data_IF_527159349066
#
_entry.id   IF_527159349066
#
_cell.length_a   1.000
_cell.length_b   1.000
_cell.length_c   1.000
_cell.angle_alpha   90.00
_cell.angle_beta   90.00
_cell.angle_gamma   90.00
#
_symmetry.space_group_name_H-M   'P 1'
#
loop_
_entity.id
_entity.type
_entity.pdbx_description
1 polymer ?
#
# COMPACT_ATOMS: atom_id res chain seq x y z
N UNK A 1 31.83 4.86 -18.70
CA UNK A 1 30.99 4.81 -17.54
C UNK A 1 29.70 4.51 -17.61
N UNK A 2 28.46 3.76 -17.86
CA UNK A 2 27.34 3.42 -18.29
C UNK A 2 26.42 4.25 -17.37
N UNK A 3 26.36 5.73 -18.08
CA UNK A 3 25.22 6.55 -17.40
C UNK A 3 23.88 5.50 -17.58
N UNK A 4 23.36 4.56 -15.91
CA UNK A 4 22.25 3.97 -15.81
C UNK A 4 21.40 4.99 -16.08
N UNK A 5 20.72 5.81 -17.36
CA UNK A 5 19.65 6.56 -17.16
C UNK A 5 18.13 5.93 -16.66
N UNK A 6 18.01 6.20 -15.43
CA UNK A 6 17.14 5.41 -14.28
C UNK A 6 15.56 6.10 -15.36
N UNK A 7 15.39 4.52 -16.60
CA UNK A 7 14.11 4.71 -17.12
C UNK A 7 12.82 4.92 -16.81
N UNK A 8 12.33 5.69 -16.24
CA UNK A 8 11.56 6.15 -15.84
C UNK A 8 10.33 6.37 -17.02
N UNK A 9 9.33 5.33 -16.92
CA UNK A 9 8.42 5.28 -18.45
C UNK A 9 7.25 5.92 -17.71
N UNK A 10 6.84 6.23 -18.49
CA UNK A 10 5.14 6.44 -18.46
C UNK A 10 4.21 5.08 -17.73
N UNK A 11 4.45 4.22 -17.79
CA UNK A 11 3.54 3.19 -17.43
C UNK A 11 4.38 3.09 -15.69
N UNK A 12 5.70 3.40 -15.30
CA UNK A 12 6.07 3.30 -13.98
C UNK A 12 5.26 4.52 -12.98
N UNK A 13 5.18 5.94 -13.72
CA UNK A 13 4.07 6.11 -13.07
C UNK A 13 2.26 5.64 -12.77
N UNK A 14 2.00 5.08 -13.70
CA UNK A 14 0.50 4.41 -13.56
C UNK A 14 0.62 3.19 -13.01
N UNK A 15 1.69 2.53 -12.32
CA UNK A 15 1.77 1.94 -11.26
C UNK A 15 2.02 2.76 -10.10
N UNK A 16 2.85 3.19 -10.00
CA UNK A 16 3.00 4.11 -8.63
C UNK A 16 1.58 4.87 -7.92
N UNK A 17 0.69 5.47 -9.30
CA UNK A 17 -0.68 5.64 -8.60
C UNK A 17 -1.77 4.90 -8.36
N UNK A 18 -1.86 3.75 -9.39
CA UNK A 18 -2.43 2.28 -8.71
C UNK A 18 -1.96 2.00 -7.37
N UNK A 19 -0.79 2.37 -6.61
CA UNK A 19 -0.19 1.83 -5.78
C UNK A 19 -0.64 2.52 -4.60
N UNK A 20 -0.84 3.77 -5.04
CA UNK A 20 -1.49 4.88 -4.00
C UNK A 20 -2.54 4.90 -3.59
N UNK A 21 -3.85 4.22 -5.08
CA UNK A 21 -5.12 4.29 -4.98
C UNK A 21 -5.40 3.18 -4.03
N UNK A 22 -4.55 1.94 -4.07
CA UNK A 22 -5.02 0.95 -3.53
C UNK A 22 -4.40 1.42 -1.85
N UNK A 23 -3.40 2.05 -1.79
CA UNK A 23 -3.08 2.45 -0.57
C UNK A 23 -3.87 3.18 0.13
N UNK A 24 -5.03 3.98 -0.48
CA UNK A 24 -5.90 5.01 -0.21
C UNK A 24 -6.92 4.26 0.50
N UNK A 25 -7.21 3.19 -0.66
CA UNK A 25 -8.47 2.14 0.02
C UNK A 25 -8.68 1.18 1.54
N UNK A 26 -6.93 0.36 0.87
CA UNK A 26 -6.39 0.03 2.50
C UNK A 26 -6.81 1.13 4.00
N UNK A 27 -6.05 1.88 3.79
CA UNK A 27 -6.21 3.25 4.76
C UNK A 27 -7.58 3.42 4.99
N UNK A 28 -8.45 3.39 4.64
CA UNK A 28 -10.00 4.06 4.55
C UNK A 28 -10.37 2.58 5.86
N UNK A 29 -9.77 1.53 4.85
CA UNK A 29 -10.54 0.11 5.77
C UNK A 29 -9.98 -0.55 7.04
N UNK A 30 -8.68 0.18 7.36
CA UNK A 30 -8.04 -0.40 8.33
C UNK A 30 -8.42 1.02 9.76
N UNK A 31 -8.74 2.23 9.24
CA UNK A 31 -9.20 3.54 9.80
C UNK A 31 -10.76 3.06 10.55
N UNK A 32 -11.46 2.51 9.62
CA UNK A 32 -12.72 2.22 9.77
C UNK A 32 -12.44 0.64 10.91
N UNK A 33 -11.52 -0.39 10.93
CA UNK A 33 -11.92 -1.10 11.83
C UNK A 33 -10.92 -0.85 13.12
N UNK A 34 -10.36 0.42 12.74
CA UNK A 34 -9.61 0.77 14.36
C UNK A 34 -10.39 1.40 15.34
N UNK A 35 -11.40 1.51 14.36
CA UNK A 35 -12.83 2.95 15.03
C UNK A 35 -13.94 1.88 15.29
N UNK A 36 -13.84 0.72 14.79
CA UNK A 36 -15.27 -0.13 14.61
C UNK A 36 -15.23 -1.30 15.84
N UNK A 37 -13.67 -1.68 15.74
CA UNK A 37 -13.47 -3.02 16.65
C UNK A 37 -13.21 -2.71 18.27
N UNK A 38 -13.73 -3.55 19.12
CA UNK A 38 -13.80 -3.20 20.41
C UNK A 38 -13.06 -4.57 20.50
N UNK A 39 -12.29 -5.16 20.12
CA UNK A 39 -11.49 -6.62 20.60
C UNK A 39 -9.94 -6.29 20.32
N UNK A 40 -9.53 -5.58 18.94
CA UNK A 40 -8.36 -5.41 18.37
C UNK A 40 -7.80 -4.25 17.99
N UNK A 41 -8.30 -2.73 18.02
CA UNK A 41 -8.00 -1.10 17.73
C UNK A 41 -6.94 -1.29 17.05
N UNK A 42 -5.29 -1.82 18.43
CA UNK A 42 -3.48 -1.61 18.22
C UNK A 42 -3.68 -2.24 17.07
N UNK A 43 -4.40 -3.70 16.67
CA UNK A 43 -3.35 -4.14 15.58
C UNK A 43 -3.47 -3.24 14.32
N UNK A 44 -4.92 -2.66 13.81
CA UNK A 44 -5.38 -1.79 12.88
C UNK A 44 -4.47 -0.66 13.08
N UNK A 45 -4.14 -0.37 13.66
CA UNK A 45 -3.29 1.34 13.70
C UNK A 45 -1.82 0.85 14.03
N UNK A 46 -1.65 -0.41 14.47
CA UNK A 46 -0.18 -0.36 13.75
C UNK A 46 0.29 -1.08 12.29
N UNK A 47 -1.00 -1.53 12.03
CA UNK A 47 -0.84 -1.61 10.36
C UNK A 47 -1.07 -0.16 9.55
N UNK A 48 -1.90 0.70 9.96
CA UNK A 48 -1.39 1.74 9.25
C UNK A 48 -0.41 2.89 9.41
N UNK A 49 0.62 2.28 10.36
CA UNK A 49 1.29 3.13 10.59
C UNK A 49 2.65 2.37 9.92
N UNK A 50 2.67 0.71 9.79
CA UNK A 50 3.62 -0.02 8.84
C UNK A 50 3.42 0.57 7.08
N UNK A 51 2.17 0.98 7.18
CA UNK A 51 1.55 1.31 5.45
C UNK A 51 2.21 2.68 5.40
N UNK A 52 2.01 3.68 6.29
CA UNK A 52 2.91 4.71 6.20
C UNK A 52 4.11 4.90 5.95
N UNK A 53 5.14 4.39 6.91
CA UNK A 53 6.27 4.06 6.85
C UNK A 53 6.62 3.25 5.48
N UNK A 54 6.19 1.90 4.91
CA UNK A 54 6.44 1.47 3.66
C UNK A 54 6.27 2.46 2.18
N UNK A 55 5.23 3.25 2.37
CA UNK A 55 4.70 4.11 1.38
C UNK A 55 5.89 5.35 1.64
N UNK A 56 6.33 5.48 2.56
CA UNK A 56 7.44 6.76 2.36
C UNK A 56 8.87 6.25 2.09
N UNK A 57 8.94 5.20 2.37
CA UNK A 57 10.32 4.65 2.24
C UNK A 57 10.72 3.59 0.81
N UNK A 58 9.44 3.81 0.11
CA UNK A 58 9.10 3.02 -1.18
C UNK A 58 10.39 3.85 -2.41
N UNK A 59 11.03 3.40 -3.01
CA UNK A 59 11.54 3.85 -3.94
C UNK A 59 10.79 4.23 -4.92
N UNK A 60 10.25 5.01 -5.73
CA UNK A 60 9.13 5.18 -6.93
C UNK A 60 9.45 4.71 -8.35
N UNK A 61 10.90 4.54 -8.45
CA UNK A 61 11.90 4.32 -9.46
C UNK A 61 11.95 2.73 -9.44
N UNK A 62 12.08 1.87 -8.50
CA UNK A 62 11.74 0.24 -7.83
C UNK A 62 10.70 -0.31 -8.05
N UNK A 63 10.64 -0.22 -9.55
CA UNK A 63 9.05 -1.11 -10.21
C UNK A 63 8.81 -2.65 -9.65
N UNK A 64 9.82 -3.52 -9.18
CA UNK A 64 10.16 -4.57 -8.54
C UNK A 64 9.07 -4.37 -6.98
N UNK A 65 9.57 -3.06 -6.32
CA UNK A 65 9.30 -2.81 -5.23
C UNK A 65 7.43 -2.50 -5.16
N UNK A 66 7.76 -1.56 -6.10
CA UNK A 66 6.24 -0.64 -6.26
C UNK A 66 4.92 -2.24 -6.31
N UNK A 67 5.22 -3.02 -7.39
CA UNK A 67 4.37 -3.81 -7.43
C UNK A 67 4.11 -5.03 -6.56
N UNK A 68 5.52 -5.23 -5.60
CA UNK A 68 5.25 -5.85 -5.21
C UNK A 68 4.44 -5.34 -3.87
N UNK A 69 4.77 -4.35 -3.19
CA UNK A 69 3.88 -3.74 -2.29
C UNK A 69 2.25 -3.11 -2.56
N UNK A 70 2.23 -2.82 -3.89
CA UNK A 70 0.75 -2.99 -4.39
C UNK A 70 -0.16 -4.17 -4.30
N UNK A 71 0.75 -5.38 -4.56
CA UNK A 71 -0.11 -6.80 -4.23
C UNK A 71 -0.21 -7.30 -3.03
N UNK A 72 1.12 -6.40 -1.99
CA UNK A 72 0.80 -7.10 -0.59
C UNK A 72 -0.75 -6.16 -0.06
N UNK A 73 -0.91 -5.06 -0.47
CA UNK A 73 -1.86 -3.76 -0.21
C UNK A 73 -3.18 -4.67 -0.84
N UNK A 74 -2.91 -5.30 -1.99
CA UNK A 74 -4.45 -5.84 -2.86
C UNK A 74 -5.15 -7.08 -1.96
N UNK A 75 -3.92 -7.97 -1.63
CA UNK A 75 -4.14 -8.83 -1.04
C UNK A 75 -4.84 -8.74 0.29
N UNK A 76 -4.20 -7.34 0.75
CA UNK A 76 -4.57 -7.46 2.42
C UNK A 76 -6.38 -6.42 2.22
N UNK A 77 -6.58 -5.92 1.49
CA UNK A 77 -7.97 -5.01 0.99
C UNK A 77 -8.75 -6.20 0.83
N UNK A 78 -8.46 -7.21 0.05
CA UNK A 78 -9.16 -8.30 -0.20
C UNK A 78 -9.76 -9.14 1.01
N UNK A 79 -8.86 -9.18 2.24
CA UNK A 79 -8.95 -10.17 3.68
C UNK A 79 -9.77 -8.94 3.86
N UNK A 80 -9.53 -7.80 4.42
CA UNK A 80 -10.30 -7.04 4.88
C UNK A 80 -12.27 -6.40 4.42
N UNK A 81 -12.17 -6.32 3.14
CA UNK A 81 -13.35 -6.70 2.63
C UNK A 81 -14.02 -7.96 2.56
N UNK A 82 -13.46 -8.93 2.51
CA UNK A 82 -14.45 -10.07 2.45
C UNK A 82 -14.74 -10.56 4.15
N UNK A 83 -13.88 -9.92 4.86
CA UNK A 83 -14.27 -10.20 6.21
C UNK A 83 -15.13 -9.14 6.98
N UNK A 84 -15.35 -8.15 6.05
CA UNK A 84 -16.58 -7.35 6.34
C UNK A 84 -18.04 -7.49 6.10
N UNK A 85 -18.03 -8.60 5.47
CA UNK A 85 -19.29 -9.49 4.74
C UNK A 85 -20.24 -10.19 6.02
#
# INVERSE_FOLDING_TARGET
MVTEISSWRANDVVAYELLRESASTLTALLTYAASSDVSAPDGARLELTQLRRDLLTIDGYDRARVNALAAQIDARVRELSGASR
#
